data_IF_029080708672
#
_entry.id   IF_029080708672
#
_cell.length_a   1.000
_cell.length_b   1.000
_cell.length_c   1.000
_cell.angle_alpha   90.00
_cell.angle_beta   90.00
_cell.angle_gamma   90.00
#
_symmetry.space_group_name_H-M   'P 1'
#
loop_
_entity.id
_entity.type
_entity.pdbx_description
1 polymer ?
#
# COMPACT_ATOMS: atom_id res chain seq x y z
N UNK A 1 -17.96 -21.07 9.89
CA UNK A 1 -17.07 -19.66 10.62
C UNK A 1 -15.84 -20.06 11.10
N UNK A 2 -14.74 -19.67 10.22
CA UNK A 2 -13.55 -19.52 10.89
C UNK A 2 -12.66 -18.42 11.64
N UNK A 3 -12.27 -19.01 12.42
CA UNK A 3 -11.79 -18.47 13.95
C UNK A 3 -11.11 -16.97 12.68
N UNK A 4 -11.24 -15.97 13.16
CA UNK A 4 -9.90 -15.45 13.21
C UNK A 4 -8.49 -15.23 14.03
N UNK A 5 -7.95 -15.86 13.45
CA UNK A 5 -6.79 -15.93 14.37
C UNK A 5 -6.01 -14.73 14.34
N UNK A 6 -5.94 -13.60 15.40
CA UNK A 6 -5.82 -12.84 15.21
C UNK A 6 -4.33 -13.01 14.88
N UNK A 7 -4.03 -12.04 13.46
CA UNK A 7 -2.40 -12.36 13.35
C UNK A 7 -1.68 -11.22 13.72
N UNK A 8 -0.66 -11.73 15.07
CA UNK A 8 -0.06 -11.23 15.89
C UNK A 8 0.66 -10.46 15.15
N UNK A 9 0.93 -10.55 13.72
CA UNK A 9 1.84 -9.09 12.97
C UNK A 9 0.00 -8.42 11.83
N UNK A 10 0.73 -7.17 11.48
CA UNK A 10 0.02 -6.44 10.52
C UNK A 10 -1.01 -5.21 11.30
N UNK A 11 -1.47 -4.73 10.29
CA UNK A 11 -1.99 -3.36 10.26
C UNK A 11 -3.34 -2.92 9.35
N UNK A 12 -4.30 -2.10 10.27
CA UNK A 12 -4.96 -1.68 9.70
C UNK A 12 -5.44 -0.15 10.01
N UNK A 13 -6.76 0.33 9.53
CA UNK A 13 -7.05 1.78 9.89
C UNK A 13 -7.82 1.56 10.72
N UNK A 14 -8.69 0.54 11.53
CA UNK A 14 -8.93 0.78 12.37
C UNK A 14 -8.49 0.38 14.21
N UNK A 15 -7.19 -0.04 13.93
CA UNK A 15 -6.29 0.32 15.21
C UNK A 15 -5.94 1.22 15.47
N UNK A 16 -6.15 1.65 17.06
CA UNK A 16 -6.06 2.98 17.68
C UNK A 16 -4.26 3.17 17.70
N UNK A 17 -3.61 2.64 17.08
CA UNK A 17 -1.99 3.18 16.68
C UNK A 17 -1.66 3.33 15.52
N UNK A 18 -0.55 3.94 14.94
CA UNK A 18 0.02 4.13 14.26
C UNK A 18 0.76 2.98 13.27
N UNK A 19 0.36 3.10 11.92
CA UNK A 19 1.37 2.26 11.35
C UNK A 19 2.88 1.58 11.69
N UNK A 20 3.41 3.27 11.63
CA UNK A 20 4.62 3.21 12.57
C UNK A 20 4.93 2.37 13.63
N UNK A 21 3.96 2.98 14.57
CA UNK A 21 3.97 2.32 16.15
C UNK A 21 3.77 0.86 16.19
N UNK A 22 3.14 0.06 15.01
CA UNK A 22 2.83 -1.10 15.05
C UNK A 22 3.85 -2.09 14.23
N UNK A 23 4.60 -1.27 13.15
CA UNK A 23 6.02 -1.83 12.98
C UNK A 23 7.30 -1.90 13.70
N UNK A 24 7.33 -0.88 14.71
CA UNK A 24 8.28 -0.75 16.11
C UNK A 24 7.52 -2.27 16.49
N UNK A 25 6.37 -2.16 16.95
CA UNK A 25 5.93 -3.16 18.22
C UNK A 25 6.36 -4.75 17.46
N UNK A 26 5.67 -5.14 16.58
CA UNK A 26 6.02 -5.98 15.70
C UNK A 26 7.14 -6.38 15.32
N UNK A 27 8.15 -5.77 14.86
CA UNK A 27 9.56 -6.16 14.83
C UNK A 27 10.56 -6.48 15.95
N UNK A 28 10.12 -5.51 17.29
CA UNK A 28 10.75 -6.51 18.46
C UNK A 28 9.82 -7.64 18.53
N UNK A 29 8.43 -7.72 18.63
CA UNK A 29 7.67 -9.26 18.61
C UNK A 29 8.24 -10.28 17.95
N UNK A 30 9.02 -9.95 16.55
CA UNK A 30 9.36 -10.96 15.36
C UNK A 30 10.72 -11.14 15.71
N UNK A 31 11.50 -10.19 16.53
CA UNK A 31 12.69 -10.84 17.00
C UNK A 31 12.98 -11.66 18.21
N UNK A 32 11.88 -10.97 19.07
CA UNK A 32 11.81 -12.16 20.34
C UNK A 32 11.43 -13.59 20.18
N UNK A 33 10.37 -13.93 19.15
CA UNK A 33 9.59 -15.36 18.91
C UNK A 33 10.48 -15.38 17.52
N UNK A 34 11.78 -15.23 16.99
CA UNK A 34 12.44 -15.44 15.45
C UNK A 34 11.40 -15.77 14.55
N UNK A 35 10.69 -15.22 14.55
CA UNK A 35 9.96 -14.73 13.32
C UNK A 35 11.01 -14.00 11.89
N UNK A 36 11.72 -14.99 11.20
CA UNK A 36 12.22 -14.35 10.31
C UNK A 36 11.79 -13.80 9.06
N UNK A 37 10.56 -14.33 8.78
CA UNK A 37 9.93 -13.71 7.46
C UNK A 37 9.14 -12.21 7.94
N UNK A 38 8.94 -11.73 9.55
CA UNK A 38 7.91 -10.90 10.16
C UNK A 38 9.23 -9.83 10.06
N UNK A 39 10.59 -9.92 10.90
CA UNK A 39 11.67 -9.62 10.79
C UNK A 39 12.10 -8.68 10.23
N UNK A 40 12.81 -9.75 8.60
CA UNK A 40 13.19 -8.85 7.85
C UNK A 40 12.21 -8.58 6.81
N UNK A 41 10.76 -9.12 6.58
CA UNK A 41 9.82 -7.89 6.05
C UNK A 41 10.03 -6.41 6.55
N UNK A 42 9.51 -6.40 7.74
CA UNK A 42 9.63 -5.23 8.71
C UNK A 42 10.56 -4.00 8.41
N UNK A 43 11.82 -4.72 8.71
CA UNK A 43 13.16 -4.00 8.75
C UNK A 43 13.41 -3.80 7.08
N UNK A 44 12.85 -4.10 6.13
CA UNK A 44 12.95 -4.00 4.65
C UNK A 44 11.73 -2.64 4.41
N UNK A 45 10.52 -2.39 4.67
CA UNK A 45 9.40 -1.71 5.05
C UNK A 45 10.50 -0.66 5.59
N UNK A 46 10.85 -0.53 7.05
CA UNK A 46 12.00 0.60 7.33
C UNK A 46 12.90 0.90 6.73
N UNK A 47 14.04 0.37 5.98
CA UNK A 47 15.31 0.93 5.37
C UNK A 47 14.27 1.59 3.93
N UNK A 48 13.56 2.09 3.46
CA UNK A 48 12.76 2.87 3.06
C UNK A 48 12.60 3.87 3.15
N UNK A 49 12.39 3.84 4.20
CA UNK A 49 12.01 5.61 5.05
C UNK A 49 13.37 6.82 5.04
N UNK A 50 14.18 6.22 4.76
CA UNK A 50 15.06 7.04 4.21
C UNK A 50 15.12 8.01 2.67
N UNK A 51 14.24 7.40 2.00
CA UNK A 51 14.01 7.70 0.67
C UNK A 51 12.66 8.74 0.60
N UNK A 52 12.45 8.18 1.88
CA UNK A 52 10.97 9.84 1.89
C UNK A 52 11.20 10.94 2.29
N UNK A 53 11.00 11.45 1.47
CA UNK A 53 11.37 13.62 1.24
C UNK A 53 9.78 14.27 2.18
N UNK A 54 10.46 15.64 1.96
CA UNK A 54 9.21 16.58 2.03
C UNK A 54 10.08 17.87 1.31
N UNK A 55 8.94 18.36 0.96
CA UNK A 55 9.86 19.52 -0.05
C UNK A 55 10.20 21.19 1.12
N UNK A 56 10.68 21.74 0.76
CA UNK A 56 11.23 22.66 1.61
C UNK A 56 11.80 23.86 0.64
N UNK A 57 11.91 25.10 1.35
CA UNK A 57 12.25 26.19 0.54
C UNK A 57 13.82 26.92 1.53
N UNK A 58 14.89 26.96 0.65
CA UNK A 58 16.08 27.49 0.89
C UNK A 58 15.53 28.76 1.32
N UNK A 59 16.44 28.65 2.52
CA UNK A 59 16.27 30.16 3.34
C UNK A 59 16.72 31.08 2.87
N UNK A 60 18.27 30.75 1.79
CA UNK A 60 19.14 31.62 1.35
C UNK A 60 18.81 32.25 -0.11
N UNK A 61 17.99 31.00 -0.53
CA UNK A 61 17.87 31.09 -2.37
C UNK A 61 16.80 31.36 -2.63
N UNK A 62 15.87 31.29 -1.49
CA UNK A 62 14.03 31.11 -1.56
C UNK A 62 13.95 29.27 -2.70
N UNK A 63 14.67 28.95 -3.15
CA UNK A 63 14.89 27.86 -3.96
C UNK A 63 13.64 26.84 -3.81
N UNK A 64 13.18 26.05 -4.07
CA UNK A 64 12.49 24.68 -3.73
C UNK A 64 13.31 24.03 -3.95
N UNK A 65 13.36 22.96 -2.80
CA UNK A 65 13.91 21.88 -2.77
C UNK A 65 13.76 20.58 -1.95
N UNK A 66 14.25 19.43 -1.39
CA UNK A 66 13.77 18.56 -0.53
C UNK A 66 15.08 18.29 0.45
N UNK A 67 14.23 17.62 1.83
CA UNK A 67 15.14 16.64 2.39
C UNK A 67 14.37 15.48 2.74
N UNK A 68 14.84 14.85 3.37
CA UNK A 68 14.46 13.55 4.40
C UNK A 68 13.57 13.75 5.07
N UNK A 69 12.21 13.25 5.54
CA UNK A 69 11.45 13.22 6.69
C UNK A 69 12.38 12.84 7.53
N UNK A 70 11.79 13.40 8.85
CA UNK A 70 12.25 12.67 10.34
C UNK A 70 11.09 12.13 10.75
N UNK A 71 11.65 11.08 11.70
CA UNK A 71 11.04 9.89 12.18
C UNK A 71 8.85 10.46 12.41
N UNK A 72 9.40 11.80 13.06
CA UNK A 72 7.93 11.83 13.27
C UNK A 72 7.31 12.52 12.18
N UNK A 73 7.91 12.37 11.26
CA UNK A 73 7.38 13.65 10.28
C UNK A 73 6.82 12.50 8.94
N UNK A 74 7.34 11.19 9.54
CA UNK A 74 6.83 10.07 8.55
C UNK A 74 5.33 9.70 8.86
N UNK A 75 4.34 10.05 7.97
CA UNK A 75 2.79 9.64 8.12
C UNK A 75 2.39 7.79 7.75
N UNK A 76 1.34 7.82 8.16
CA UNK A 76 0.57 6.38 7.57
C UNK A 76 0.70 6.21 6.24
N UNK A 77 0.23 7.17 5.21
CA UNK A 77 0.35 7.06 4.00
C UNK A 77 1.69 6.80 3.30
N UNK A 78 2.78 7.32 3.74
CA UNK A 78 3.97 7.43 3.67
C UNK A 78 4.51 6.37 3.79
N UNK A 79 3.93 5.48 4.78
CA UNK A 79 4.39 3.67 4.76
C UNK A 79 3.79 2.90 3.74
N UNK A 80 2.62 3.51 4.19
CA UNK A 80 1.39 2.44 2.78
C UNK A 80 2.16 2.90 1.44
N UNK A 81 2.84 3.76 0.98
CA UNK A 81 3.29 3.70 -0.70
C UNK A 81 4.43 3.17 -0.40
N UNK A 82 5.28 3.56 0.46
CA UNK A 82 6.61 2.37 0.67
C UNK A 82 6.13 0.88 0.63
N UNK A 83 5.27 0.83 1.39
CA UNK A 83 4.62 -1.10 0.98
C UNK A 83 3.91 -1.52 -0.01
N UNK A 84 3.33 -0.03 -0.99
CA UNK A 84 2.41 -0.77 -2.01
C UNK A 84 3.72 -0.91 -3.11
N UNK A 85 4.94 0.29 -3.08
CA UNK A 85 6.16 -0.01 -4.20
C UNK A 85 7.11 -1.23 -3.96
N UNK A 86 6.94 -1.92 -2.60
CA UNK A 86 8.40 -3.28 -2.43
C UNK A 86 6.86 -4.24 -3.26
N UNK A 87 5.34 -4.42 -2.72
CA UNK A 87 4.44 -5.34 -3.17
C UNK A 87 4.57 -5.51 -4.79
N UNK A 88 4.62 -3.84 -5.33
CA UNK A 88 4.86 -3.74 -7.02
C UNK A 88 6.23 -4.92 -7.27
N UNK A 89 7.06 -4.30 -6.78
CA UNK A 89 8.08 -4.95 -7.10
C UNK A 89 8.29 -6.64 -6.84
N UNK A 90 8.02 -6.93 -6.12
CA UNK A 90 7.59 -8.17 -5.45
C UNK A 90 6.86 -9.33 -6.38
N UNK A 91 5.27 -8.33 -6.90
CA UNK A 91 5.09 -8.93 -7.71
C UNK A 91 5.45 -9.49 -9.39
N UNK A 92 6.09 -8.29 -9.66
CA UNK A 92 6.99 -8.42 -11.05
C UNK A 92 8.14 -9.28 -11.13
N UNK A 93 8.84 -9.68 -9.84
CA UNK A 93 9.81 -10.40 -9.56
C UNK A 93 9.17 -11.80 -9.86
N UNK A 94 7.70 -12.05 -8.99
CA UNK A 94 7.12 -13.58 -8.98
C UNK A 94 6.77 -13.53 -11.17
N UNK A 95 6.26 -12.88 -10.66
CA UNK A 95 5.87 -12.56 -12.97
C UNK A 95 6.94 -13.17 -13.42
N UNK A 96 8.25 -12.48 -13.33
CA UNK A 96 9.32 -13.06 -14.73
C UNK A 96 9.90 -14.12 -13.99
N UNK A 97 9.86 -14.45 -12.68
CA UNK A 97 10.74 -15.80 -12.25
C UNK A 97 9.11 -16.98 -11.98
N UNK A 98 8.13 -16.42 -12.94
CA UNK A 98 7.05 -17.70 -12.39
C UNK A 98 7.15 -18.08 -11.57
N UNK A 99 7.23 -17.53 -10.21
CA UNK A 99 6.79 -18.01 -9.11
C UNK A 99 5.48 -17.93 -8.33
N UNK A 100 5.16 -18.84 -7.00
CA UNK A 100 4.10 -18.82 -6.48
C UNK A 100 4.15 -17.26 -5.17
N UNK A 101 3.14 -16.85 -4.60
CA UNK A 101 2.86 -15.89 -3.67
C UNK A 101 4.09 -16.29 -2.58
N UNK A 102 4.74 -15.35 -2.13
CA UNK A 102 6.00 -15.21 -1.66
C UNK A 102 5.48 -15.07 -0.14
N UNK A 103 5.80 -16.08 1.16
CA UNK A 103 5.76 -15.58 2.39
C UNK A 103 6.07 -14.17 2.60
N UNK A 104 6.50 -13.45 1.91
CA UNK A 104 7.01 -11.88 2.15
C UNK A 104 6.27 -10.88 1.50
N UNK A 105 5.72 -11.42 0.00
CA UNK A 105 4.54 -10.74 -0.43
C UNK A 105 2.72 -10.73 0.63
N UNK A 106 2.68 -11.76 1.52
CA UNK A 106 1.62 -11.83 2.34
C UNK A 106 1.85 -11.17 3.52
N UNK A 107 3.18 -11.13 4.01
CA UNK A 107 3.58 -9.79 5.38
C UNK A 107 3.53 -8.89 4.45
N UNK A 108 4.05 -8.42 3.51
CA UNK A 108 3.54 -6.88 3.18
C UNK A 108 2.48 -6.09 2.98
N UNK A 109 1.54 -7.12 2.90
CA UNK A 109 0.25 -7.01 2.32
C UNK A 109 -1.05 -6.72 3.71
N UNK A 110 -0.03 -7.65 4.47
CA UNK A 110 -0.81 -7.73 5.92
C UNK A 110 -0.35 -6.05 7.05
N UNK A 111 0.21 -5.39 6.40
CA UNK A 111 0.71 -3.99 7.19
C UNK A 111 -0.28 -3.10 5.69
N UNK A 112 -1.34 -3.38 4.99
CA UNK A 112 -1.82 -2.22 3.98
C UNK A 112 -3.30 -2.19 4.69
N UNK A 113 -4.38 -1.25 4.58
CA UNK A 113 -5.45 -0.95 5.02
C UNK A 113 -6.57 -1.55 4.38
N UNK A 114 -7.77 -2.07 4.97
CA UNK A 114 -8.98 -3.08 4.37
C UNK A 114 -9.06 -2.61 3.06
N UNK A 115 -8.60 -3.33 1.81
CA UNK A 115 -8.48 -3.02 0.69
C UNK A 115 -9.62 -3.45 -0.10
N UNK A 116 -9.98 -2.39 -1.24
CA UNK A 116 -11.12 -2.80 -1.02
C UNK A 116 -11.82 -3.53 -2.47
N UNK A 117 -12.90 -4.77 -1.94
CA UNK A 117 -12.84 -5.80 -2.95
C UNK A 117 -13.14 -5.70 -4.74
N UNK A 118 -12.40 -6.58 -5.48
CA UNK A 118 -12.76 -6.36 -7.11
C UNK A 118 -14.37 -6.20 -7.30
N UNK A 119 -14.94 -6.72 -6.00
CA UNK A 119 -17.28 -6.59 -6.48
C UNK A 119 -17.39 -5.18 -6.03
N UNK A 120 -16.65 -4.57 -4.65
CA UNK A 120 -17.05 -3.61 -4.58
C UNK A 120 -16.52 -2.46 -5.19
N UNK A 121 -15.52 -2.18 -6.06
CA UNK A 121 -14.79 -1.53 -6.96
C UNK A 121 -15.83 -1.61 -8.03
N UNK A 122 -16.32 -2.58 -8.39
CA UNK A 122 -17.30 -2.77 -9.60
C UNK A 122 -18.12 -2.68 -9.46
N UNK A 123 -18.95 -2.46 -8.52
CA UNK A 123 -20.11 -1.72 -8.10
C UNK A 123 -20.35 -0.52 -7.81
N UNK A 124 -19.27 0.13 -6.99
CA UNK A 124 -19.06 1.59 -7.07
C UNK A 124 -18.93 2.61 -9.05
N UNK A 125 -18.10 1.83 -9.47
CA UNK A 125 -17.95 1.87 -10.74
C UNK A 125 -18.96 1.84 -11.58
N UNK A 126 -20.15 0.95 -12.10
CA UNK A 126 -21.10 1.05 -12.41
C UNK A 126 -22.42 1.87 -11.96
N UNK A 127 -22.42 2.36 -10.83
CA UNK A 127 -23.17 2.73 -10.11
C UNK A 127 -22.80 4.27 -10.22
N UNK A 128 -21.06 5.29 -10.50
CA UNK A 128 -21.07 6.21 -10.11
C UNK A 128 -20.56 6.84 -11.74
N UNK A 129 -20.27 6.18 -12.29
CA UNK A 129 -19.91 6.28 -14.19
C UNK A 129 -20.23 6.00 -14.90
N UNK A 130 -20.85 6.84 -16.27
CA UNK A 130 -21.59 6.82 -16.99
C UNK A 130 -20.45 5.79 -18.27
N UNK A 131 -20.16 4.62 -18.31
CA UNK A 131 -19.14 4.08 -19.07
C UNK A 131 -19.39 3.96 -20.60
N UNK A 132 -20.93 4.02 -20.91
CA UNK A 132 -20.91 4.50 -21.76
C UNK A 132 -20.51 5.97 -22.71
N UNK A 133 -20.31 6.21 -22.10
CA UNK A 133 -19.75 8.33 -22.46
C UNK A 133 -18.11 7.76 -22.84
N UNK A 134 -17.49 6.87 -21.80
CA UNK A 134 -15.99 6.76 -21.57
C UNK A 134 -15.38 6.45 -23.19
N UNK A 135 -14.42 7.22 -23.78
CA UNK A 135 -13.64 7.19 -24.92
C UNK A 135 -12.53 5.49 -24.67
N UNK A 136 -11.66 6.00 -23.40
CA UNK A 136 -10.50 5.49 -22.82
C UNK A 136 -10.64 5.15 -21.44
N UNK A 137 -10.52 4.08 -20.70
CA UNK A 137 -11.21 3.68 -19.12
C UNK A 137 -10.35 4.47 -18.25
N UNK A 138 -8.97 4.80 -18.67
CA UNK A 138 -7.82 5.61 -17.86
C UNK A 138 -8.24 6.95 -17.52
N UNK A 139 -9.84 7.59 -18.19
CA UNK A 139 -10.08 8.66 -18.12
C UNK A 139 -11.10 9.04 -16.54
N UNK A 140 -11.39 7.67 -16.50
CA UNK A 140 -12.23 7.00 -14.73
C UNK A 140 -11.47 6.86 -13.89
N UNK A 141 -9.94 6.58 -14.34
CA UNK A 141 -9.44 6.27 -13.43
C UNK A 141 -9.14 7.18 -11.88
N UNK A 142 -9.40 8.53 -12.37
CA UNK A 142 -9.17 9.42 -11.33
C UNK A 142 -9.87 9.58 -10.08
N UNK A 143 -11.31 9.81 -11.01
CA UNK A 143 -12.60 9.75 -9.61
C UNK A 143 -12.67 8.25 -8.88
N UNK A 144 -12.45 6.91 -9.54
CA UNK A 144 -12.36 5.91 -8.62
C UNK A 144 -11.19 6.22 -7.94
N UNK A 145 -10.23 6.46 -8.14
CA UNK A 145 -8.95 6.84 -6.93
C UNK A 145 -9.01 7.51 -6.04
N UNK A 146 -9.87 8.49 -6.13
CA UNK A 146 -10.08 9.88 -5.25
C UNK A 146 -11.37 9.10 -4.22
N UNK A 147 -12.04 8.45 -4.44
CA UNK A 147 -13.25 7.87 -3.95
C UNK A 147 -12.24 6.51 -3.01
N UNK A 148 -11.54 5.82 -3.46
CA UNK A 148 -11.26 4.46 -2.80
C UNK A 148 -9.69 5.32 -1.76
N UNK A 149 -9.26 6.43 -2.65
CA UNK A 149 -7.93 6.69 -1.97
C UNK A 149 -6.88 5.51 -2.30
N UNK A 150 -6.08 5.14 -0.86
CA UNK A 150 -5.26 4.27 -0.54
C UNK A 150 -5.52 3.04 -0.36
N UNK A 151 -6.80 2.91 -0.63
CA UNK A 151 -7.57 1.20 -0.61
C UNK A 151 -7.96 0.53 -1.17
N UNK A 152 -7.40 0.83 -3.11
CA UNK A 152 -7.57 0.31 -4.26
C UNK A 152 -6.37 0.14 -4.67
N UNK A 153 -5.76 -1.08 -5.25
CA UNK A 153 -5.00 -1.33 -6.25
C UNK A 153 -5.44 -1.15 -7.77
N UNK A 154 -4.33 0.23 -7.94
CA UNK A 154 -4.86 0.34 -9.22
C UNK A 154 -4.76 -0.15 -10.62
N UNK A 155 -4.10 -1.27 -10.39
CA UNK A 155 -4.00 -2.33 -11.57
C UNK A 155 -5.02 -3.35 -11.74
N UNK A 156 -6.13 -3.42 -10.43
CA UNK A 156 -7.02 -4.26 -9.86
C UNK A 156 -8.26 -3.27 -10.87
N UNK A 157 -8.57 -2.07 -10.35
CA UNK A 157 -8.89 -1.11 -11.00
C UNK A 157 -8.87 -0.70 -12.54
N UNK A 158 -7.59 -0.81 -13.03
CA UNK A 158 -7.61 -1.17 -14.45
C UNK A 158 -8.24 -2.39 -15.27
N UNK A 159 -7.66 -3.54 -14.51
CA UNK A 159 -8.19 -4.62 -14.83
C UNK A 159 -9.62 -4.71 -14.85
N UNK A 160 -10.72 -4.59 -13.73
CA UNK A 160 -12.39 -4.34 -13.62
C UNK A 160 -12.47 -3.11 -14.63
N UNK A 161 -11.88 -2.57 -15.16
CA UNK A 161 -12.31 -1.44 -16.13
C UNK A 161 -12.26 -1.94 -17.68
N UNK A 162 -10.64 -2.86 -17.55
CA UNK A 162 -10.74 -3.17 -18.91
C UNK A 162 -12.17 -4.29 -18.86
N UNK A 163 -12.31 -5.17 -18.15
CA UNK A 163 -13.31 -6.14 -17.99
C UNK A 163 -15.32 -5.32 -18.27
N UNK A 164 -15.34 -4.48 -17.92
CA UNK A 164 -16.62 -3.60 -17.83
C UNK A 164 -16.57 -2.81 -19.36
N UNK A 165 -15.76 -2.61 -20.26
CA UNK A 165 -15.30 -1.41 -20.93
C UNK A 165 -15.17 -2.74 -22.70
N UNK A 166 -14.68 -4.12 -22.61
CA UNK A 166 -14.98 -5.35 -23.74
C UNK A 166 -16.18 -5.45 -23.79
#
# INVERSE_FOLDING_TARGET
>A
MSEIKDSAYGWNDSLAMSLLEKLKSDLKQAMLSQNTVAKDTIRQIMSEFSKITMPIVLSDTGKKSTRPKRAEEISNDDIIDVIRGLIKSEKTVLELTKKEPSPYLVMLESYLPKMAAADEIKAWIISNIDLAQIKNPMQVMKPIMQHFGKKADGNLVKQILQELTT
#
